data_IF_359876298767
#
_entry.id   IF_359876298767
#
_cell.length_a   1.000
_cell.length_b   1.000
_cell.length_c   1.000
_cell.angle_alpha   90.00
_cell.angle_beta   90.00
_cell.angle_gamma   90.00
#
_symmetry.space_group_name_H-M   'P 1'
#
loop_
_entity.id
_entity.type
_entity.pdbx_description
1 polymer ?
#
# COMPACT_ATOMS: atom_id res chain seq x y z
N UNK A 1 -17.38 -12.02 -7.34
CA UNK A 1 -16.26 -11.02 -7.44
C UNK A 1 -14.64 -12.01 -6.28
N UNK A 2 -14.26 -12.21 -6.95
CA UNK A 2 -12.91 -13.74 -6.84
C UNK A 2 -12.02 -12.75 -6.98
N UNK A 3 -11.58 -12.33 -5.54
CA UNK A 3 -10.38 -11.67 -5.46
C UNK A 3 -8.92 -12.25 -5.48
N UNK A 4 -8.24 -12.71 -6.99
CA UNK A 4 -7.99 -13.77 -7.10
C UNK A 4 -6.16 -13.10 -6.73
N UNK A 5 -5.88 -13.34 -5.91
CA UNK A 5 -4.28 -13.18 -5.83
C UNK A 5 -3.35 -13.37 -6.53
N UNK A 6 -2.63 -12.75 -7.64
CA UNK A 6 -1.51 -12.51 -8.06
C UNK A 6 -0.11 -13.12 -7.64
N UNK A 7 0.21 -14.26 -6.89
CA UNK A 7 1.72 -14.78 -6.69
C UNK A 7 2.55 -14.29 -8.20
N UNK A 8 3.36 -13.44 -8.10
CA UNK A 8 4.51 -12.94 -9.40
C UNK A 8 4.49 -14.65 -9.50
N UNK A 9 4.27 -14.86 -10.93
CA UNK A 9 4.68 -15.74 -11.56
C UNK A 9 6.31 -15.81 -11.88
N UNK A 10 6.84 -15.99 -11.25
CA UNK A 10 8.56 -16.11 -11.35
C UNK A 10 8.89 -17.09 -11.62
N UNK A 11 9.28 -17.60 -12.59
CA UNK A 11 10.25 -18.76 -12.93
C UNK A 11 11.21 -19.22 -12.06
N UNK A 12 11.25 -18.76 -11.07
CA UNK A 12 12.38 -18.53 -10.15
C UNK A 12 11.79 -18.67 -8.24
N UNK A 13 11.42 -19.76 -8.08
CA UNK A 13 10.79 -20.33 -6.67
C UNK A 13 11.78 -19.53 -5.63
N UNK A 14 11.20 -18.21 -5.82
CA UNK A 14 11.14 -17.36 -4.56
C UNK A 14 10.42 -17.48 -3.96
N UNK A 15 10.06 -17.90 -2.61
CA UNK A 15 9.11 -18.15 -1.53
C UNK A 15 8.41 -16.20 -1.40
N UNK A 16 7.75 -15.93 -1.69
CA UNK A 16 7.65 -14.52 -1.50
C UNK A 16 6.75 -14.79 -0.02
N UNK A 17 7.16 -14.35 1.14
CA UNK A 17 6.65 -14.30 2.06
C UNK A 17 5.38 -12.87 2.58
N UNK A 18 4.35 -13.70 3.15
CA UNK A 18 3.44 -12.71 2.89
C UNK A 18 3.81 -11.05 4.21
N UNK A 19 3.19 -10.12 3.87
CA UNK A 19 3.35 -9.24 4.33
C UNK A 19 2.81 -8.56 5.67
N UNK A 20 3.05 -8.72 7.06
CA UNK A 20 2.63 -8.43 8.10
C UNK A 20 1.86 -7.07 8.49
N UNK A 21 0.91 -7.09 9.02
CA UNK A 21 0.31 -5.54 9.61
C UNK A 21 1.26 -4.86 9.69
N UNK A 22 2.08 -5.23 10.23
CA UNK A 22 3.17 -3.68 11.03
C UNK A 22 4.02 -3.38 9.90
N UNK A 23 4.29 -4.19 8.81
CA UNK A 23 5.38 -4.15 7.53
C UNK A 23 4.12 -3.10 6.55
N UNK A 24 3.26 -3.59 6.42
CA UNK A 24 2.78 -2.46 5.86
C UNK A 24 1.86 -1.07 6.47
N UNK A 25 2.01 -0.98 7.66
CA UNK A 25 1.36 0.39 8.75
C UNK A 25 3.00 0.98 7.99
N UNK A 26 4.51 0.38 8.58
CA UNK A 26 5.53 1.28 8.31
C UNK A 26 5.58 1.60 6.87
N UNK A 27 5.05 0.73 5.73
CA UNK A 27 5.06 1.56 4.63
C UNK A 27 4.24 2.66 4.33
N UNK A 28 2.84 2.77 4.67
CA UNK A 28 1.97 3.62 4.52
C UNK A 28 2.77 5.25 5.41
N UNK A 29 2.70 4.84 6.39
CA UNK A 29 3.47 5.97 7.39
C UNK A 29 5.21 6.71 6.53
N UNK A 30 5.42 5.46 5.98
CA UNK A 30 6.88 6.00 5.13
C UNK A 30 6.42 6.72 3.92
N UNK A 31 5.30 6.27 3.32
CA UNK A 31 4.48 7.74 1.84
C UNK A 31 3.47 8.44 2.31
N UNK A 32 3.43 8.81 3.83
CA UNK A 32 2.53 10.04 4.04
C UNK A 32 3.73 11.30 4.12
N UNK A 33 3.24 12.04 3.98
CA UNK A 33 3.77 13.53 4.44
C UNK A 33 3.02 13.91 5.88
N UNK A 34 3.33 14.49 6.52
CA UNK A 34 2.99 15.05 8.22
C UNK A 34 1.81 15.46 8.18
N UNK A 35 1.29 16.32 7.16
CA UNK A 35 0.09 16.14 7.31
C UNK A 35 -1.18 15.44 6.90
N UNK A 36 -0.74 14.52 6.08
CA UNK A 36 -1.28 13.13 5.74
C UNK A 36 -1.44 12.24 6.40
N UNK A 37 -0.12 12.11 7.44
CA UNK A 37 -0.49 11.54 8.63
C UNK A 37 -1.65 11.73 9.62
N UNK A 38 -1.36 13.03 10.05
CA UNK A 38 -2.23 13.23 10.74
C UNK A 38 -3.85 13.02 10.52
N UNK A 39 -4.32 13.63 9.15
CA UNK A 39 -5.48 12.54 8.43
C UNK A 39 -5.36 11.47 8.86
N UNK A 40 -4.78 10.72 8.68
CA UNK A 40 -4.59 9.50 8.50
C UNK A 40 -4.66 8.75 10.11
N UNK A 41 -4.45 9.48 11.06
CA UNK A 41 -4.56 9.16 12.13
C UNK A 41 -5.42 9.37 13.18
N UNK A 42 -5.94 10.57 12.21
CA UNK A 42 -7.95 10.85 12.77
C UNK A 42 -9.05 9.85 12.21
N UNK A 43 -8.38 9.46 11.06
CA UNK A 43 -9.30 8.33 10.66
C UNK A 43 -9.34 8.16 9.65
N UNK A 44 -9.38 9.08 8.99
CA UNK A 44 -8.95 9.72 7.51
C UNK A 44 -8.42 8.63 6.69
N UNK A 45 -9.11 8.56 5.43
CA UNK A 45 -8.30 7.78 4.20
C UNK A 45 -7.55 9.07 3.73
N UNK A 46 -6.66 8.43 3.23
CA UNK A 46 -5.49 9.18 2.28
C UNK A 46 -5.08 8.46 0.99
N UNK A 47 -5.32 9.44 0.20
CA UNK A 47 -5.08 9.49 -1.37
C UNK A 47 -3.91 9.87 -1.67
N UNK A 48 -2.82 9.29 -2.44
CA UNK A 48 -1.99 10.45 -2.76
C UNK A 48 -1.06 9.51 -4.26
N UNK A 49 -0.10 10.92 -4.88
CA UNK A 49 0.31 10.20 -6.34
C UNK A 49 1.79 10.04 -5.80
N UNK A 50 2.14 9.41 -6.27
CA UNK A 50 3.94 8.46 -6.13
C UNK A 50 4.06 8.35 -7.57
N UNK A 51 5.79 8.77 -7.83
CA UNK A 51 5.74 8.62 -9.11
C UNK A 51 7.30 8.20 -9.24
N UNK A 52 7.73 6.85 -9.55
CA UNK A 52 8.85 5.93 -9.59
C UNK A 52 9.16 6.20 -11.23
N UNK A 53 10.90 6.83 -11.13
CA UNK A 53 11.32 6.52 -12.14
C UNK A 53 11.67 5.68 -13.09
N UNK A 54 11.21 4.36 -12.25
CA UNK A 54 11.76 3.46 -13.47
C UNK A 54 10.24 2.82 -13.84
N UNK A 55 9.59 2.85 -13.04
CA UNK A 55 7.91 2.01 -13.06
C UNK A 55 6.73 3.51 -13.12
N UNK A 56 7.20 4.16 -13.41
CA UNK A 56 6.10 5.15 -13.81
C UNK A 56 4.98 5.89 -12.62
N UNK A 57 4.17 6.23 -12.89
CA UNK A 57 2.99 7.18 -11.64
C UNK A 57 1.93 6.04 -10.81
N UNK A 58 1.84 6.27 -10.08
CA UNK A 58 0.84 5.37 -8.91
C UNK A 58 -0.32 6.06 -8.18
N UNK A 59 -1.52 5.77 -7.64
CA UNK A 59 -2.52 6.63 -7.22
C UNK A 59 -2.39 5.33 -6.11
N UNK A 60 -2.28 5.71 -4.89
CA UNK A 60 -2.20 4.67 -3.54
C UNK A 60 -3.05 5.41 -2.74
N UNK A 61 -4.14 4.70 -2.47
CA UNK A 61 -5.10 4.98 -1.45
C UNK A 61 -4.72 4.38 -0.52
N UNK A 62 -4.73 5.01 0.75
CA UNK A 62 -4.32 4.07 1.95
C UNK A 62 -5.49 4.34 3.56
N UNK A 63 -6.01 3.44 4.00
CA UNK A 63 -7.79 3.51 4.57
C UNK A 63 -6.74 2.40 5.76
N UNK A 64 -7.93 2.63 7.16
CA UNK A 64 -7.78 1.44 8.32
C UNK A 64 -9.00 0.51 7.88
N UNK A 65 -9.29 -0.68 8.30
CA UNK A 65 -10.07 -1.07 8.46
C UNK A 65 -10.33 -2.07 9.36
N UNK A 66 -10.89 -2.41 10.52
CA UNK A 66 -11.18 -3.46 11.50
C UNK A 66 -9.52 -3.05 12.68
N UNK A 67 -9.06 -1.74 12.73
CA UNK A 67 -7.97 -1.60 13.22
C UNK A 67 -6.22 -1.88 12.67
N UNK A 68 -6.73 -2.13 11.21
CA UNK A 68 -5.46 -2.62 10.33
C UNK A 68 -5.72 -1.48 9.39
N UNK A 69 -4.54 -1.01 9.15
CA UNK A 69 -3.63 -0.18 8.12
C UNK A 69 -3.99 -1.46 6.27
N UNK A 70 -4.48 -0.52 5.46
CA UNK A 70 -4.96 -1.61 4.38
C UNK A 70 -4.18 -0.01 3.08
N UNK A 71 -3.33 -0.80 1.81
CA UNK A 71 -3.11 0.11 1.24
C UNK A 71 -3.50 -0.46 -0.38
N UNK A 72 -4.19 0.04 -1.28
CA UNK A 72 -4.39 0.08 -2.57
C UNK A 72 -3.32 0.72 -3.26
N UNK A 73 -2.36 0.02 -4.10
CA UNK A 73 -2.04 0.78 -5.02
C UNK A 73 -2.26 0.43 -6.65
N UNK A 74 -2.71 1.45 -7.44
CA UNK A 74 -2.94 1.43 -8.86
C UNK A 74 -1.39 2.00 -9.64
N UNK A 75 -1.47 1.45 -10.69
CA UNK A 75 -0.73 2.36 -11.78
C UNK A 75 -1.64 2.94 -12.44
N UNK A 76 -0.77 4.18 -13.30
CA UNK A 76 -1.74 5.35 -13.98
C UNK A 76 -0.68 5.28 -15.40
#
# INVERSE_FOLDING_TARGET
MNGNLYYLNTSNSEQVSRLTAEQISQWALALMNPRQREKFENGDEVDLGYESQEAGRYRINVCQQRSNTRLVCRHI
#
